data_IF_962791772304
#
_entry.id   IF_962791772304
#
_cell.length_a   1.000
_cell.length_b   1.000
_cell.length_c   1.000
_cell.angle_alpha   90.00
_cell.angle_beta   90.00
_cell.angle_gamma   90.00
#
_symmetry.space_group_name_H-M   'P 1'
#
loop_
_entity.id
_entity.type
_entity.pdbx_description
1 polymer ?
#
# COMPACT_ATOMS: atom_id res chain seq x y z
N UNK A 1 -2.11 21.09 -10.02
CA UNK A 1 -2.47 20.17 -10.84
C UNK A 1 -1.36 20.82 -12.42
N UNK A 2 -0.22 19.65 -12.22
CA UNK A 2 0.10 19.97 -13.77
C UNK A 2 0.53 18.48 -14.58
N UNK A 3 -0.69 17.98 -14.67
CA UNK A 3 -0.90 16.82 -15.67
C UNK A 3 -1.15 17.24 -17.22
N UNK A 4 -1.80 18.36 -17.18
CA UNK A 4 -2.46 18.96 -18.38
C UNK A 4 -2.66 19.79 -18.96
N UNK A 5 -1.46 20.89 -18.20
CA UNK A 5 -0.83 22.03 -18.71
C UNK A 5 0.38 22.28 -19.38
N UNK A 6 0.13 23.09 -19.94
CA UNK A 6 1.58 23.69 -20.58
C UNK A 6 2.48 24.60 -20.11
N UNK A 7 2.42 24.34 -18.57
CA UNK A 7 2.85 24.73 -17.55
C UNK A 7 4.45 23.63 -17.18
N UNK A 8 5.52 24.33 -17.10
CA UNK A 8 7.04 24.08 -17.10
C UNK A 8 6.56 22.23 -16.32
N UNK A 9 7.48 21.33 -16.61
CA UNK A 9 7.45 19.80 -15.69
C UNK A 9 7.60 20.16 -14.35
N UNK A 10 6.41 20.04 -13.44
CA UNK A 10 6.13 19.53 -11.96
C UNK A 10 7.45 18.49 -11.56
N UNK A 11 7.96 18.23 -10.57
CA UNK A 11 8.35 17.12 -9.99
C UNK A 11 7.38 15.95 -9.59
N UNK A 12 6.59 16.47 -9.06
CA UNK A 12 5.25 15.53 -9.08
C UNK A 12 4.74 14.63 -9.88
N UNK A 13 4.72 15.55 -11.02
CA UNK A 13 4.38 14.02 -12.52
C UNK A 13 5.31 13.92 -12.75
N UNK A 14 6.68 13.88 -12.50
CA UNK A 14 7.21 12.73 -12.88
C UNK A 14 6.82 11.22 -13.29
N UNK A 15 5.97 10.67 -12.09
CA UNK A 15 5.64 9.84 -12.23
C UNK A 15 4.63 9.39 -13.75
N UNK A 16 3.42 10.66 -13.99
CA UNK A 16 2.40 10.70 -14.71
C UNK A 16 3.39 10.19 -16.23
N UNK A 17 4.24 11.45 -16.48
CA UNK A 17 5.06 11.55 -17.97
C UNK A 17 5.73 10.39 -18.41
N UNK A 18 6.68 9.58 -17.23
CA UNK A 18 7.03 8.19 -17.02
C UNK A 18 5.66 7.20 -17.73
N UNK A 19 5.08 7.26 -17.37
CA UNK A 19 3.49 6.03 -17.59
C UNK A 19 3.34 6.48 -18.72
N UNK A 20 2.74 8.06 -19.31
CA UNK A 20 2.24 8.33 -20.71
C UNK A 20 3.84 7.88 -21.88
N UNK A 21 4.86 7.83 -21.21
CA UNK A 21 5.99 7.64 -22.34
C UNK A 21 6.19 6.14 -22.82
N UNK A 22 6.03 5.14 -21.66
CA UNK A 22 6.36 4.13 -21.29
C UNK A 22 5.39 2.89 -20.77
N UNK A 23 4.60 3.22 -20.56
CA UNK A 23 2.94 2.45 -20.29
C UNK A 23 2.99 1.99 -18.95
N UNK A 24 1.90 2.24 -18.18
CA UNK A 24 1.49 1.57 -16.55
C UNK A 24 2.17 0.32 -16.04
N UNK A 25 2.69 -0.67 -17.20
CA UNK A 25 3.34 -1.81 -16.54
C UNK A 25 4.30 -1.79 -16.91
N UNK A 26 5.43 -1.35 -17.49
CA UNK A 26 6.36 -0.98 -17.66
C UNK A 26 6.87 0.08 -15.99
N UNK A 27 6.24 1.23 -15.74
CA UNK A 27 6.28 2.25 -14.74
C UNK A 27 5.95 0.90 -13.26
N UNK A 28 5.12 0.66 -13.24
CA UNK A 28 4.96 -0.34 -12.21
C UNK A 28 6.01 -1.46 -11.99
N UNK A 29 7.11 -1.97 -12.61
CA UNK A 29 8.19 -2.86 -12.47
C UNK A 29 9.14 -2.29 -12.25
N UNK A 30 9.16 -1.16 -12.83
CA UNK A 30 11.04 -0.43 -12.86
C UNK A 30 10.43 0.55 -11.37
N UNK A 31 10.04 1.10 -11.26
CA UNK A 31 9.77 1.80 -9.69
C UNK A 31 9.02 0.62 -8.74
N UNK A 32 8.83 -0.52 -8.79
CA UNK A 32 8.69 -1.22 -7.55
C UNK A 32 7.84 -1.08 -6.85
N UNK A 33 6.23 -0.93 -7.30
CA UNK A 33 5.08 -0.21 -7.00
C UNK A 33 4.25 -1.40 -6.55
N UNK A 34 4.67 -2.41 -6.97
CA UNK A 34 3.87 -3.53 -6.40
C UNK A 34 4.21 -3.81 -4.88
N UNK A 35 4.75 -3.62 -4.59
CA UNK A 35 5.74 -4.16 -3.41
C UNK A 35 5.04 -2.56 -2.17
N UNK A 36 5.30 -0.94 -2.53
CA UNK A 36 4.55 -0.24 -2.16
C UNK A 36 3.50 -0.50 -2.31
N UNK A 37 2.32 -0.77 -2.87
CA UNK A 37 0.63 -0.67 -2.86
C UNK A 37 0.15 -1.67 -1.90
N UNK A 38 1.08 -2.98 -2.17
CA UNK A 38 0.58 -3.86 -0.75
C UNK A 38 1.05 -3.28 0.60
N UNK A 39 2.29 -2.67 1.07
CA UNK A 39 2.50 -1.95 2.13
C UNK A 39 1.23 -1.16 2.40
N UNK A 40 0.98 -0.47 1.49
CA UNK A 40 0.08 1.00 1.98
C UNK A 40 -0.97 0.20 2.00
N UNK A 41 -1.72 -0.39 1.38
CA UNK A 41 -3.15 -1.29 1.12
C UNK A 41 -2.76 -2.14 3.10
N UNK A 42 -2.08 -2.86 3.10
CA UNK A 42 -2.19 -3.28 4.84
C UNK A 42 -1.89 -2.39 5.71
N UNK A 43 -1.61 -1.16 5.56
CA UNK A 43 -1.63 -0.06 6.46
C UNK A 43 -2.55 0.51 6.59
N UNK A 44 -3.38 0.69 5.38
CA UNK A 44 -4.76 1.38 5.45
C UNK A 44 -5.40 0.62 6.40
N UNK A 45 -5.36 -0.48 6.02
CA UNK A 45 -6.27 -2.15 6.72
C UNK A 45 -6.14 -1.89 8.30
N UNK A 46 -5.27 -1.64 8.44
CA UNK A 46 -4.36 -1.87 9.89
C UNK A 46 -5.56 -0.51 11.02
N UNK A 47 -5.34 0.57 9.98
CA UNK A 47 -5.42 1.88 10.43
C UNK A 47 -7.21 2.03 10.70
N UNK A 48 -7.27 1.31 9.53
CA UNK A 48 -9.19 1.12 9.28
C UNK A 48 -9.45 0.09 10.72
N UNK A 49 -9.37 -0.64 10.94
CA UNK A 49 -9.46 -2.22 11.82
C UNK A 49 -8.98 -1.86 13.43
N UNK A 50 -7.76 -1.49 13.42
CA UNK A 50 -7.47 -0.97 14.88
C UNK A 50 -7.39 0.67 15.50
N UNK A 51 -7.86 1.52 14.48
CA UNK A 51 -7.68 3.09 14.67
C UNK A 51 -6.11 3.70 14.09
N UNK A 52 -5.91 5.04 13.97
CA UNK A 52 -5.10 5.41 13.97
C UNK A 52 -4.11 5.88 14.84
N UNK A 53 -4.51 5.38 16.45
CA UNK A 53 -3.51 5.47 17.70
C UNK A 53 -3.44 4.20 18.41
N UNK A 54 -2.52 4.34 19.37
CA UNK A 54 -2.00 3.15 20.44
C UNK A 54 -2.17 3.88 21.79
N UNK A 55 -2.96 2.58 22.55
CA UNK A 55 -3.35 2.93 23.42
C UNK A 55 -2.34 3.05 24.93
N UNK A 56 -1.34 2.55 25.12
CA UNK A 56 -0.44 2.65 25.92
C UNK A 56 0.39 4.05 25.38
N UNK A 57 1.03 4.77 26.60
CA UNK A 57 1.74 6.02 26.97
C UNK A 57 3.25 5.63 26.43
N UNK A 58 4.03 4.53 27.33
CA UNK A 58 5.07 4.18 27.26
C UNK A 58 5.60 3.34 25.88
N UNK A 59 6.78 3.64 25.52
CA UNK A 59 6.97 3.23 23.86
C UNK A 59 7.04 1.36 23.64
N UNK A 60 7.84 0.91 24.61
CA UNK A 60 8.00 -0.26 24.52
C UNK A 60 6.66 -1.14 24.38
N UNK A 61 5.50 -0.27 25.37
CA UNK A 61 3.97 -0.56 25.37
C UNK A 61 3.60 -0.90 24.04
N UNK A 62 3.83 0.58 23.70
CA UNK A 62 3.12 0.92 21.91
C UNK A 62 3.84 -0.19 21.30
N UNK A 63 5.16 -0.71 21.26
CA UNK A 63 5.30 -1.39 19.99
C UNK A 63 5.01 -2.56 20.57
N UNK A 64 5.08 -3.52 21.71
CA UNK A 64 4.46 -4.46 21.96
C UNK A 64 2.61 -4.43 21.45
N UNK A 65 1.72 -3.37 21.67
CA UNK A 65 0.63 -3.57 21.00
C UNK A 65 0.92 -3.39 19.79
N UNK A 66 1.79 -3.01 18.65
CA UNK A 66 1.50 -2.47 16.98
C UNK A 66 2.12 -4.28 16.87
N UNK A 67 2.75 -5.35 17.66
CA UNK A 67 3.33 -6.35 17.32
C UNK A 67 1.64 -7.00 16.93
N UNK A 68 1.37 -7.06 18.31
CA UNK A 68 0.00 -7.61 18.21
C UNK A 68 -1.08 -7.25 18.05
N UNK A 69 -1.20 -6.54 17.18
CA UNK A 69 -2.55 -5.87 16.44
C UNK A 69 -1.70 -6.28 14.73
N UNK A 70 -0.78 -6.36 14.26
CA UNK A 70 -0.22 -6.88 13.42
C UNK A 70 -0.36 -8.43 12.88
N UNK A 71 0.13 -9.17 14.01
CA UNK A 71 -0.66 -10.84 14.37
C UNK A 71 -2.01 -10.74 14.09
N UNK A 72 -2.82 -10.21 14.97
CA UNK A 72 -3.99 -10.26 14.67
C UNK A 72 -4.73 -9.98 12.89
N UNK A 73 -3.96 -8.92 12.52
CA UNK A 73 -4.36 -8.95 11.45
C UNK A 73 -3.81 -9.46 10.17
N UNK A 74 -2.66 -10.31 10.09
CA UNK A 74 -2.47 -11.27 9.84
C UNK A 74 -2.86 -12.60 9.79
N UNK A 75 -3.64 -12.89 11.06
CA UNK A 75 -4.60 -13.92 11.43
C UNK A 75 -5.72 -13.78 9.89
N UNK A 76 -6.54 -12.85 10.55
CA UNK A 76 -7.63 -12.40 9.89
C UNK A 76 -7.24 -12.14 8.22
N UNK A 77 -6.89 -11.79 7.37
CA UNK A 77 -6.02 -11.84 6.37
C UNK A 77 -6.30 -13.63 5.58
N UNK A 78 -5.85 -14.39 6.48
CA UNK A 78 -5.07 -15.78 6.60
C UNK A 78 -6.68 -16.19 6.44
N UNK A 79 -7.16 -15.97 7.26
CA UNK A 79 -8.66 -16.49 7.02
C UNK A 79 -9.80 -15.72 6.34
N UNK A 80 -9.37 -14.90 5.73
CA UNK A 80 -10.03 -14.06 5.19
C UNK A 80 -10.09 -14.40 3.44
N UNK A 81 -8.55 -14.92 3.21
CA UNK A 81 -8.47 -15.23 1.67
C UNK A 81 -8.94 -16.23 0.98
N UNK A 82 -9.94 -16.11 -0.10
CA UNK A 82 -10.60 -16.79 -0.71
C UNK A 82 -9.41 -17.85 -1.48
N UNK A 83 -9.87 -19.23 -1.47
CA UNK A 83 -9.56 -19.97 -2.64
C UNK A 83 -9.61 -19.82 -4.03
N UNK A 84 -9.01 -19.31 -4.63
CA UNK A 84 -8.79 -19.04 -6.32
C UNK A 84 -8.22 -20.45 -6.64
N UNK A 85 -8.96 -20.71 -7.82
CA UNK A 85 -8.30 -22.13 -8.68
C UNK A 85 -8.43 -21.58 -9.97
N UNK A 86 -8.11 -21.93 -10.47
CA UNK A 86 -7.37 -22.06 -12.17
C UNK A 86 -8.65 -22.11 -12.53
N UNK A 87 -9.43 -21.42 -13.34
CA UNK A 87 -10.41 -22.53 -14.52
C UNK A 87 -9.41 -22.33 -15.91
N UNK A 88 -9.46 -23.73 -16.10
CA UNK A 88 -8.85 -24.32 -17.21
C UNK A 88 -9.66 -24.00 -18.00
N UNK A 89 -9.43 -22.91 -19.43
CA UNK A 89 -10.48 -22.94 -20.45
C UNK A 89 -9.81 -23.79 -21.96
#
# INVERSE_FOLDING_TARGET
LHGNTNAPPHPRDQNLRYIRKHGRKKWKRDSGYHRRSLAETTMFRFKKIFGGTLCSRKFDNQAVELFIKCAALNRMIQLAKPVSCSVVR
#
